data_IF_720747609198
#
_entry.id   IF_720747609198
#
_cell.length_a   1.000
_cell.length_b   1.000
_cell.length_c   1.000
_cell.angle_alpha   90.00
_cell.angle_beta   90.00
_cell.angle_gamma   90.00
#
_symmetry.space_group_name_H-M   'P 1'
#
loop_
_entity.id
_entity.type
_entity.pdbx_description
1 polymer ?
#
# COMPACT_ATOMS: atom_id res chain seq x y z
N UNK A 1 -9.52 23.22 6.52
CA UNK A 1 -9.40 22.47 6.99
C UNK A 1 -9.57 21.67 8.03
N UNK A 2 -10.50 21.46 8.69
CA UNK A 2 -11.09 21.49 10.17
C UNK A 2 -10.13 20.07 10.86
N UNK A 3 -9.86 20.18 11.92
CA UNK A 3 -8.79 19.67 12.74
C UNK A 3 -9.10 17.89 12.37
N UNK A 4 -10.50 17.77 12.68
CA UNK A 4 -10.77 16.27 12.49
C UNK A 4 -10.94 15.91 10.96
N UNK A 5 -10.67 16.75 9.91
CA UNK A 5 -10.47 16.06 8.78
C UNK A 5 -8.83 16.13 8.46
N UNK A 6 -7.73 16.42 9.43
CA UNK A 6 -6.61 16.79 9.54
C UNK A 6 -6.03 15.61 10.40
N UNK A 7 -6.72 15.14 11.36
CA UNK A 7 -6.65 14.07 12.02
C UNK A 7 -6.98 12.31 10.87
N UNK A 8 -8.13 12.65 10.48
CA UNK A 8 -8.72 11.43 9.49
C UNK A 8 -7.43 11.36 8.17
N UNK A 9 -7.02 12.30 7.89
CA UNK A 9 -5.81 12.41 6.59
C UNK A 9 -4.96 11.75 7.15
N UNK A 10 -3.86 11.88 8.13
CA UNK A 10 -2.96 11.65 9.25
C UNK A 10 -2.84 9.90 9.67
N UNK A 11 -4.23 9.67 9.56
CA UNK A 11 -4.76 7.71 9.46
C UNK A 11 -4.72 7.88 8.23
N UNK A 12 -5.56 8.27 7.63
CA UNK A 12 -5.43 7.01 6.59
C UNK A 12 -4.22 7.36 5.66
N UNK A 13 -3.60 8.23 5.84
CA UNK A 13 -1.71 7.79 5.76
C UNK A 13 -0.70 7.00 6.15
N UNK A 14 -0.97 7.07 7.09
CA UNK A 14 -0.12 6.26 8.22
C UNK A 14 -0.88 4.61 8.16
N UNK A 15 -2.27 4.65 7.44
CA UNK A 15 -2.78 2.80 7.07
C UNK A 15 -2.31 2.88 5.62
N UNK A 16 -2.03 3.62 4.93
CA UNK A 16 -1.04 3.45 3.87
C UNK A 16 0.31 2.96 4.13
N UNK A 17 1.42 3.47 5.16
CA UNK A 17 2.14 3.55 5.25
C UNK A 17 2.56 1.76 6.03
N UNK A 18 1.23 1.32 6.76
CA UNK A 18 1.45 0.34 7.25
C UNK A 18 0.77 -1.08 6.22
N UNK A 19 -0.39 -0.53 5.09
CA UNK A 19 -0.59 -1.71 4.37
C UNK A 19 0.50 -1.85 3.62
N UNK A 20 1.56 -0.72 2.97
CA UNK A 20 2.42 -0.97 2.20
C UNK A 20 3.24 -2.07 2.52
N UNK A 21 3.40 -1.76 4.18
CA UNK A 21 4.76 -2.18 4.46
C UNK A 21 4.41 -4.04 4.33
N UNK A 22 3.32 -4.31 5.26
CA UNK A 22 3.22 -5.56 5.33
C UNK A 22 2.66 -6.31 4.12
N UNK A 23 2.70 -5.71 3.41
CA UNK A 23 2.57 -6.26 1.59
C UNK A 23 3.63 -6.47 0.61
N UNK A 24 4.66 -5.62 1.21
CA UNK A 24 5.88 -5.59 0.53
C UNK A 24 6.42 -6.96 0.07
N UNK A 25 6.57 -7.60 0.85
CA UNK A 25 7.00 -8.94 0.35
C UNK A 25 6.16 -9.81 0.08
N UNK A 26 5.18 -10.12 0.12
CA UNK A 26 4.11 -10.33 -1.39
C UNK A 26 4.14 -10.15 -2.46
N UNK A 27 4.19 -8.41 -2.83
CA UNK A 27 4.45 -8.45 -3.71
C UNK A 27 5.72 -8.43 -4.69
N UNK A 28 6.87 -8.86 -3.74
CA UNK A 28 8.23 -9.85 -4.39
C UNK A 28 7.39 -10.66 -5.11
N UNK A 29 7.08 -11.85 -3.52
CA UNK A 29 6.73 -13.36 -4.31
C UNK A 29 6.03 -13.14 -5.69
N UNK A 30 4.73 -12.24 -5.47
CA UNK A 30 3.74 -11.85 -6.74
C UNK A 30 4.92 -11.58 -8.52
N UNK A 31 5.67 -10.74 -7.79
CA UNK A 31 6.90 -10.40 -8.98
C UNK A 31 7.44 -11.57 -9.60
N UNK A 32 7.83 -12.28 -8.96
CA UNK A 32 8.62 -13.75 -9.22
C UNK A 32 7.72 -14.32 -9.73
N UNK A 33 6.74 -14.40 -9.53
CA UNK A 33 5.71 -15.20 -9.92
C UNK A 33 5.08 -15.25 -11.30
N UNK A 34 4.91 -13.82 -11.43
CA UNK A 34 4.64 -13.30 -13.11
C UNK A 34 5.64 -13.35 -13.68
N UNK A 35 7.35 -13.44 -13.08
CA UNK A 35 8.04 -13.52 -14.24
C UNK A 35 8.34 -14.90 -14.57
N UNK A 36 8.21 -15.90 -13.27
CA UNK A 36 8.76 -17.25 -13.90
C UNK A 36 7.03 -17.90 -15.05
N UNK A 37 6.09 -17.27 -14.49
CA UNK A 37 4.90 -17.57 -15.60
C UNK A 37 5.15 -17.19 -16.87
N UNK A 38 5.60 -16.02 -16.99
CA UNK A 38 5.97 -15.29 -18.67
C UNK A 38 6.79 -16.61 -19.14
N UNK A 39 8.48 -16.54 -18.25
CA UNK A 39 9.45 -17.86 -18.60
C UNK A 39 8.76 -19.13 -18.97
N UNK A 40 7.63 -19.67 -18.40
CA UNK A 40 7.34 -20.99 -18.95
C UNK A 40 6.24 -20.72 -20.05
N UNK A 41 5.50 -19.92 -20.19
CA UNK A 41 4.71 -19.48 -21.55
C UNK A 41 5.85 -19.05 -22.45
N UNK A 42 6.56 -18.66 -22.41
CA UNK A 42 7.76 -18.65 -23.53
C UNK A 42 8.65 -19.74 -23.72
N UNK A 43 9.07 -20.46 -22.86
CA UNK A 43 9.56 -21.90 -23.38
C UNK A 43 8.21 -22.74 -24.05
N UNK A 44 7.44 -22.62 -23.51
CA UNK A 44 6.35 -23.71 -23.99
C UNK A 44 6.25 -23.40 -25.69
N UNK A 45 6.07 -21.88 -26.16
CA UNK A 45 5.85 -21.54 -27.33
C UNK A 45 7.66 -21.96 -28.48
N UNK A 46 8.48 -22.28 -27.44
CA UNK A 46 9.60 -22.13 -27.88
C UNK A 46 9.53 -23.76 -28.53
N UNK A 47 9.05 -24.92 -27.13
CA UNK A 47 9.25 -25.90 -27.91
C UNK A 47 8.06 -26.76 -28.41
N UNK A 48 7.49 -26.11 -28.69
CA UNK A 48 5.86 -26.27 -29.15
C UNK A 48 5.97 -25.67 -30.53
N UNK A 49 7.13 -25.18 -31.30
CA UNK A 49 6.94 -24.10 -32.35
C UNK A 49 5.94 -23.69 -32.98
N UNK A 50 4.72 -22.86 -31.67
CA UNK A 50 3.83 -22.42 -31.95
C UNK A 50 3.94 -21.53 -32.90
N UNK A 51 4.78 -21.12 -33.85
CA UNK A 51 4.87 -20.27 -35.22
C UNK A 51 3.85 -21.20 -35.85
N UNK A 52 3.69 -21.86 -36.31
CA UNK A 52 2.91 -23.16 -36.83
C UNK A 52 1.84 -23.58 -36.67
N UNK A 53 1.27 -23.50 -35.05
CA UNK A 53 -0.01 -23.81 -34.71
C UNK A 53 -1.07 -22.81 -35.14
N UNK A 54 -2.39 -23.12 -34.91
CA UNK A 54 -3.67 -22.63 -35.24
C UNK A 54 -3.38 -21.18 -34.55
N UNK A 55 -4.23 -20.08 -35.48
CA UNK A 55 -4.05 -18.74 -34.86
C UNK A 55 -4.84 -18.68 -33.32
N UNK A 56 -5.84 -19.42 -33.36
CA UNK A 56 -6.55 -19.08 -32.25
C UNK A 56 -5.70 -19.50 -30.36
N UNK A 57 -4.94 -20.81 -30.87
CA UNK A 57 -4.04 -21.45 -29.66
C UNK A 57 -3.17 -20.51 -28.97
N UNK A 58 -2.66 -19.61 -29.91
CA UNK A 58 -1.60 -18.87 -30.42
C UNK A 58 -1.85 -17.53 -29.79
N UNK A 59 -3.22 -16.81 -30.27
CA UNK A 59 -3.96 -16.16 -29.59
C UNK A 59 -4.07 -16.09 -27.88
N UNK A 60 -4.52 -16.84 -27.73
CA UNK A 60 -4.59 -17.26 -26.43
C UNK A 60 -3.34 -17.17 -25.31
N UNK A 61 -2.27 -17.71 -25.69
CA UNK A 61 -1.08 -17.88 -24.77
C UNK A 61 -0.40 -16.28 -24.72
N UNK A 62 -0.71 -15.82 -26.45
CA UNK A 62 0.47 -14.39 -26.41
C UNK A 62 -0.85 -13.58 -25.18
N UNK A 63 -1.89 -13.99 -25.22
CA UNK A 63 -3.18 -12.84 -24.55
C UNK A 63 -2.51 -13.52 -23.07
N UNK A 64 -2.18 -14.36 -22.34
CA UNK A 64 -2.10 -14.53 -20.89
C UNK A 64 -0.10 -13.81 -21.08
N UNK A 65 0.43 -14.18 -21.67
CA UNK A 65 1.43 -13.25 -21.72
C UNK A 65 1.14 -12.33 -21.34
N UNK A 66 0.34 -11.14 -22.16
CA UNK A 66 0.25 -9.79 -21.79
C UNK A 66 -0.30 -9.84 -20.59
N UNK A 67 -1.24 -10.27 -20.08
CA UNK A 67 -1.77 -10.22 -19.03
C UNK A 67 -0.84 -10.18 -17.61
N UNK A 68 0.04 -11.27 -17.73
CA UNK A 68 1.42 -11.83 -16.58
C UNK A 68 1.80 -10.43 -16.67
N UNK A 69 2.31 -9.43 -18.04
CA UNK A 69 3.12 -8.65 -18.62
C UNK A 69 2.61 -7.34 -17.71
N UNK A 70 1.41 -7.31 -18.29
CA UNK A 70 0.54 -5.78 -17.01
C UNK A 70 0.53 -6.16 -16.00
N UNK A 71 0.29 -7.16 -15.05
CA UNK A 71 0.06 -7.50 -13.42
C UNK A 71 1.34 -7.17 -12.78
N UNK A 72 2.49 -7.59 -13.56
CA UNK A 72 3.73 -7.44 -13.34
C UNK A 72 4.74 -6.32 -13.51
N UNK A 73 4.18 -5.33 -14.04
CA UNK A 73 4.28 -4.20 -14.13
C UNK A 73 3.80 -3.06 -13.12
N UNK A 74 2.83 -3.46 -12.49
CA UNK A 74 1.70 -3.25 -11.53
C UNK A 74 2.28 -3.63 -10.63
N UNK A 75 2.73 -4.57 -9.93
CA UNK A 75 3.09 -5.19 -9.10
C UNK A 75 4.84 -4.23 -8.41
N UNK A 76 5.37 -4.15 -9.73
CA UNK A 76 6.84 -3.29 -9.64
C UNK A 76 6.12 -2.00 -9.52
N UNK A 77 5.50 -1.30 -9.86
CA UNK A 77 5.09 -0.51 -9.53
C UNK A 77 4.72 0.05 -7.75
N UNK A 78 4.00 -0.95 -7.56
CA UNK A 78 4.15 -0.98 -6.24
C UNK A 78 5.32 -0.99 -4.95
N UNK A 79 5.84 -1.73 -5.96
CA UNK A 79 6.88 -2.08 -4.99
C UNK A 79 7.90 -1.15 -4.82
N UNK A 80 7.98 -0.49 -5.97
CA UNK A 80 8.95 1.30 -6.61
C UNK A 80 8.29 1.96 -5.46
N UNK A 81 7.05 1.92 -5.56
CA UNK A 81 6.53 3.22 -4.19
C UNK A 81 6.77 2.76 -2.80
N UNK A 82 6.82 1.45 -2.67
CA UNK A 82 7.18 1.12 -0.85
C UNK A 82 8.47 1.26 -0.91
N UNK A 83 9.06 1.18 -1.92
CA UNK A 83 10.50 0.86 -1.40
C UNK A 83 11.19 2.49 -1.31
N UNK A 84 10.75 3.41 -2.22
CA UNK A 84 10.67 5.16 -1.46
C UNK A 84 10.03 6.01 -1.14
N UNK A 85 9.12 4.88 -0.39
CA UNK A 85 8.44 5.47 1.03
C UNK A 85 9.57 4.99 2.15
N UNK A 86 10.25 3.85 2.11
CA UNK A 86 10.32 3.26 3.40
C UNK A 86 12.32 3.66 3.42
N UNK A 87 12.80 4.51 1.64
CA UNK A 87 13.44 5.10 2.00
C UNK A 87 13.55 6.22 2.90
N UNK A 88 12.58 7.27 3.12
CA UNK A 88 12.75 8.21 3.58
C UNK A 88 11.98 8.18 5.09
N UNK A 89 11.10 6.76 5.87
CA UNK A 89 10.53 6.51 6.84
C UNK A 89 10.80 4.74 7.61
N UNK A 90 11.36 4.32 8.19
CA UNK A 90 11.39 3.33 8.57
C UNK A 90 10.24 2.66 9.27
N UNK A 91 9.69 1.43 9.70
CA UNK A 91 9.13 0.49 9.94
C UNK A 91 8.48 1.10 11.60
N UNK A 92 9.64 1.49 12.43
CA UNK A 92 9.85 2.19 13.94
C UNK A 92 8.91 3.59 13.95
N UNK A 93 9.35 3.95 12.52
CA UNK A 93 8.70 5.34 12.15
C UNK A 93 7.44 5.42 12.38
N UNK A 94 6.60 4.30 11.40
CA UNK A 94 5.37 4.11 11.18
C UNK A 94 4.81 4.15 12.39
N UNK A 95 5.40 2.78 13.71
CA UNK A 95 4.07 2.27 14.52
C UNK A 95 4.70 3.49 15.76
N UNK A 96 5.39 4.66 15.72
CA UNK A 96 5.67 5.86 16.48
C UNK A 96 4.69 6.91 15.96
N UNK A 97 4.88 7.00 14.71
CA UNK A 97 3.55 8.23 14.04
C UNK A 97 1.99 7.50 14.73
N UNK A 98 2.08 6.49 14.29
CA UNK A 98 0.32 5.51 14.88
C UNK A 98 0.02 5.68 16.52
N UNK A 99 1.08 5.70 17.23
CA UNK A 99 0.96 5.96 19.00
C UNK A 99 1.03 7.47 19.34
N UNK A 100 1.46 8.46 18.04
CA UNK A 100 1.43 9.46 18.77
C UNK A 100 0.05 10.18 18.16
N UNK A 101 -0.35 9.59 17.05
CA UNK A 101 -1.31 9.86 16.11
C UNK A 101 -2.65 9.58 17.14
N UNK A 102 -2.91 8.39 17.58
CA UNK A 102 -3.96 7.82 18.76
C UNK A 102 -4.16 8.71 20.12
N UNK A 103 -2.36 9.14 20.28
CA UNK A 103 -3.17 10.00 21.72
C UNK A 103 -3.24 11.19 21.44
N UNK A 104 -2.78 11.88 20.51
CA UNK A 104 -3.79 13.36 19.85
C UNK A 104 -5.13 13.40 19.71
N UNK A 105 -5.94 11.96 19.35
CA UNK A 105 -6.81 11.79 18.79
C UNK A 105 -7.91 11.69 20.45
N UNK A 106 -7.02 10.98 21.38
CA UNK A 106 -7.69 11.42 22.65
C UNK A 106 -7.60 12.90 23.08
N UNK A 107 -6.73 13.21 23.05
CA UNK A 107 -6.75 14.91 23.21
C UNK A 107 -7.67 15.86 22.66
N UNK A 108 -7.93 15.26 21.65
CA UNK A 108 -9.41 16.55 20.82
C UNK A 108 -10.42 15.99 21.31
N UNK A 109 -10.73 14.53 21.46
CA UNK A 109 -11.77 14.21 22.35
C UNK A 109 -12.38 15.36 23.71
N UNK A 110 -11.16 15.62 24.51
CA UNK A 110 -11.60 16.05 25.72
C UNK A 110 -12.55 17.72 25.43
N UNK A 111 -13.74 17.41 25.20
CA UNK A 111 -14.11 19.01 25.16
C UNK A 111 -13.60 19.68 26.57
N UNK A 112 -12.73 20.82 25.79
CA UNK A 112 -12.40 21.62 26.92
C UNK A 112 -13.44 22.44 27.76
N UNK A 113 -13.76 21.59 28.96
CA UNK A 113 -14.75 21.81 29.78
C UNK A 113 -13.95 23.25 30.61
N UNK A 114 -14.12 24.61 30.27
CA UNK A 114 -14.17 25.44 30.59
C UNK A 114 -14.89 25.67 31.86
N UNK A 115 -14.65 25.52 32.96
CA UNK A 115 -15.26 25.96 34.37
C UNK A 115 -15.22 27.27 34.65
N UNK A 116 -15.73 28.30 34.34
CA UNK A 116 -15.33 29.43 34.58
C UNK A 116 -15.06 29.85 35.95
N UNK A 117 -13.77 30.52 36.40
CA UNK A 117 -13.31 31.02 37.89
C UNK A 117 -13.84 31.42 38.86
N UNK A 118 -14.82 32.72 37.97
CA UNK A 118 -15.92 32.82 38.53
C UNK A 118 -17.34 31.77 39.32
N UNK A 119 -17.22 31.08 38.73
CA UNK A 119 -18.27 29.90 40.01
C UNK A 119 -17.44 29.45 41.48
N UNK A 120 -16.32 29.17 41.66
CA UNK A 120 -15.07 28.92 42.39
C UNK A 120 -14.42 29.15 43.23
N UNK A 121 -13.76 30.51 43.00
CA UNK A 121 -12.67 31.01 43.21
C UNK A 121 -12.57 33.02 43.44
N UNK A 122 -13.59 33.60 43.12
CA UNK A 122 -13.79 34.80 43.03
C UNK A 122 -14.58 35.62 44.33
N UNK A 123 -15.38 34.86 44.82
CA UNK A 123 -15.79 35.36 45.90
C UNK A 123 -16.18 34.34 47.04
N UNK A 124 -15.14 33.85 47.51
CA UNK A 124 -14.86 33.39 48.82
C UNK A 124 -13.87 34.38 49.33
#
# INVERSE_FOLDING_TARGET
MNTNEMMKTMKDFVNVLNYTSDNHEKWKEELSYCDRAICDLMHFIQLNNIEDTPTKEKNLILKQIKEYRTRRQEVKSKIDLGNRLYSKISKKDCNELSQKLNSLTELADVELIYSPRVLFDLFK
#
